data_IF_642895269593
#
_entry.id   IF_642895269593
#
_cell.length_a   1.000
_cell.length_b   1.000
_cell.length_c   1.000
_cell.angle_alpha   90.00
_cell.angle_beta   90.00
_cell.angle_gamma   90.00
#
_symmetry.space_group_name_H-M   'P 1'
#
loop_
_entity.id
_entity.type
_entity.pdbx_description
1 polymer ?
#
# COMPACT_ATOMS: atom_id res chain seq x y z
N UNK A 1 10.90 3.55 9.84
CA UNK A 1 11.27 5.05 10.33
C UNK A 1 11.44 5.57 8.88
N UNK A 2 11.71 5.31 7.95
CA UNK A 2 11.15 5.70 6.31
C UNK A 2 10.23 6.18 6.15
N UNK A 3 9.61 5.81 6.28
CA UNK A 3 8.01 5.84 6.00
C UNK A 3 6.90 6.91 6.92
N UNK A 4 7.75 6.94 8.31
CA UNK A 4 7.41 8.13 9.44
C UNK A 4 8.21 9.32 8.68
N UNK A 5 9.65 9.35 8.44
CA UNK A 5 10.16 10.78 7.83
C UNK A 5 9.24 11.18 6.71
N UNK A 6 9.21 10.49 5.63
CA UNK A 6 8.28 11.27 4.41
C UNK A 6 7.06 11.66 4.77
N UNK A 7 6.16 10.91 5.71
CA UNK A 7 4.90 11.34 6.39
C UNK A 7 5.13 12.95 6.88
N UNK A 8 6.35 13.04 8.38
CA UNK A 8 6.44 14.19 8.68
C UNK A 8 6.46 15.70 7.56
N UNK A 9 7.88 14.83 6.90
CA UNK A 9 8.11 16.09 5.82
C UNK A 9 6.68 16.08 4.56
N UNK A 10 5.85 15.72 4.56
CA UNK A 10 4.79 15.71 3.65
C UNK A 10 3.74 16.65 4.77
N UNK A 11 3.93 16.67 5.63
CA UNK A 11 2.70 17.10 6.85
C UNK A 11 3.47 18.31 6.69
N UNK A 12 4.41 18.90 6.84
CA UNK A 12 5.01 19.88 7.39
C UNK A 12 5.67 20.97 6.01
N UNK A 13 5.96 20.50 4.58
CA UNK A 13 6.56 20.91 3.83
C UNK A 13 5.47 21.35 2.32
N UNK A 14 4.77 20.08 2.14
CA UNK A 14 3.80 19.79 1.60
C UNK A 14 2.35 20.23 1.66
N UNK A 15 1.95 20.21 3.23
CA UNK A 15 0.72 20.22 3.96
C UNK A 15 -0.34 19.62 3.70
N UNK A 16 0.27 18.24 3.57
CA UNK A 16 -0.57 17.36 3.55
C UNK A 16 -1.54 17.14 2.08
N UNK A 17 -1.24 17.63 1.05
CA UNK A 17 -1.55 17.74 -0.26
C UNK A 17 -1.36 16.59 -0.94
N UNK A 18 -0.96 15.36 -0.60
CA UNK A 18 -1.21 14.18 -1.26
C UNK A 18 -1.69 13.39 -0.74
N UNK A 19 -2.32 13.50 0.60
CA UNK A 19 -2.98 12.73 1.98
C UNK A 19 -4.55 13.41 1.14
N UNK A 20 -4.79 14.11 0.84
CA UNK A 20 -5.74 14.51 0.49
C UNK A 20 -5.96 14.33 -0.89
N UNK A 21 -5.29 14.72 -1.94
CA UNK A 21 -5.52 13.89 -2.94
C UNK A 21 -5.65 12.33 -3.37
N UNK A 22 -5.25 11.62 -2.11
CA UNK A 22 -4.89 10.15 -2.40
C UNK A 22 -6.18 9.92 -1.72
N UNK A 23 -7.44 10.54 -0.95
CA UNK A 23 -8.56 10.43 -0.22
C UNK A 23 -9.31 10.80 -1.37
N UNK A 24 -9.32 11.72 -2.13
CA UNK A 24 -10.13 12.07 -3.17
C UNK A 24 -10.28 10.67 -3.91
N UNK A 25 -9.28 9.88 -4.14
CA UNK A 25 -9.25 8.74 -5.08
C UNK A 25 -9.97 7.61 -4.45
N UNK A 26 -10.21 7.37 -3.30
CA UNK A 26 -11.03 6.48 -2.56
C UNK A 26 -11.94 6.08 -3.28
N UNK A 27 -12.95 6.88 -3.21
CA UNK A 27 -14.32 6.63 -3.38
C UNK A 27 -14.21 6.08 -5.01
N UNK A 28 -13.25 6.33 -6.53
CA UNK A 28 -13.19 5.93 -7.47
C UNK A 28 -12.80 4.58 -7.19
N UNK A 29 -11.82 4.27 -6.41
CA UNK A 29 -11.05 2.87 -6.31
C UNK A 29 -11.89 1.87 -5.79
N UNK A 30 -13.40 2.19 -4.96
CA UNK A 30 -14.35 1.49 -4.35
C UNK A 30 -15.55 1.45 -5.29
N UNK A 31 -15.48 2.42 -6.26
CA UNK A 31 -16.32 1.74 -7.09
C UNK A 31 -15.88 0.84 -8.16
N UNK A 32 -14.83 0.99 -8.73
CA UNK A 32 -14.07 0.15 -9.59
C UNK A 32 -14.09 -1.77 -8.90
N UNK A 33 -13.82 -1.74 -7.34
CA UNK A 33 -14.38 -2.86 -6.78
C UNK A 33 -15.80 -3.20 -6.93
N UNK A 34 -16.63 -2.42 -6.46
CA UNK A 34 -18.08 -2.68 -6.51
C UNK A 34 -18.45 -2.96 -8.41
N UNK A 35 -18.15 -2.11 -8.99
CA UNK A 35 -18.28 -2.69 -10.53
C UNK A 35 -18.03 -4.15 -11.13
N UNK A 36 -16.98 -4.81 -10.38
CA UNK A 36 -16.40 -6.13 -10.87
C UNK A 36 -17.52 -7.13 -9.72
N UNK A 37 -17.74 -6.85 -8.24
CA UNK A 37 -18.79 -7.69 -7.74
C UNK A 37 -20.48 -7.32 -8.17
N UNK A 38 -20.54 -6.31 -9.11
CA UNK A 38 -22.25 -6.44 -9.61
C UNK A 38 -21.88 -7.51 -10.63
N UNK A 39 -20.85 -8.17 -11.30
CA UNK A 39 -20.75 -9.46 -12.17
C UNK A 39 -20.16 -10.71 -11.52
N UNK A 40 -19.89 -10.74 -10.03
CA UNK A 40 -19.34 -12.21 -9.42
C UNK A 40 -20.02 -11.91 -7.89
N UNK A 41 -19.84 -12.63 -7.23
CA UNK A 41 -20.19 -12.55 -5.67
C UNK A 41 -18.80 -12.76 -5.00
N UNK A 42 -17.75 -12.85 -5.40
CA UNK A 42 -16.70 -12.67 -5.03
C UNK A 42 -15.21 -12.51 -5.34
N UNK A 43 -14.52 -11.52 -5.34
CA UNK A 43 -13.10 -11.54 -5.61
C UNK A 43 -12.08 -12.23 -5.11
N UNK A 44 -11.32 -13.00 -6.27
CA UNK A 44 -10.17 -13.93 -5.59
C UNK A 44 -8.93 -13.77 -5.87
N UNK A 45 -7.87 -13.32 -5.28
CA UNK A 45 -6.47 -13.20 -5.74
C UNK A 45 -5.50 -13.96 -4.76
N UNK A 46 -4.46 -14.47 -4.91
CA UNK A 46 -3.04 -14.42 -4.38
C UNK A 46 -2.82 -13.60 -3.17
N UNK A 47 -3.04 -13.91 -1.75
CA UNK A 47 -2.76 -12.91 -1.19
C UNK A 47 -0.86 -12.49 -0.75
N UNK A 48 -0.59 -13.45 -1.31
CA UNK A 48 0.84 -13.14 -1.18
C UNK A 48 1.51 -13.65 -3.07
N UNK A 49 2.99 -12.28 -3.52
CA UNK A 49 3.35 -13.05 -4.58
C UNK A 49 4.09 -13.53 -4.87
N UNK A 50 4.71 -13.86 -3.34
CA UNK A 50 5.74 -15.01 -3.00
C UNK A 50 5.71 -15.73 -2.10
N UNK A 51 6.43 -16.87 -1.59
CA UNK A 51 6.44 -17.55 -0.23
C UNK A 51 7.07 -17.08 0.73
N UNK A 52 7.65 -16.94 1.97
CA UNK A 52 8.65 -16.83 2.75
C UNK A 52 9.81 -16.49 2.35
N UNK A 53 10.81 -15.09 2.28
CA UNK A 53 11.70 -14.97 2.08
C UNK A 53 12.87 -15.05 3.40
N UNK A 54 14.06 -14.77 2.80
CA UNK A 54 15.26 -15.24 3.94
C UNK A 54 15.06 -13.81 4.91
N UNK A 55 15.57 -13.55 5.63
CA UNK A 55 15.27 -12.44 6.90
C UNK A 55 16.39 -11.29 6.13
N UNK A 56 16.04 -10.54 6.18
CA UNK A 56 17.12 -9.13 5.82
C UNK A 56 17.59 -9.09 6.92
N UNK A 57 19.27 -8.83 6.35
CA UNK A 57 20.21 -8.40 7.55
C UNK A 57 19.78 -7.09 8.47
N UNK A 58 20.37 -7.56 9.59
CA UNK A 58 19.67 -6.12 10.80
C UNK A 58 20.69 -4.47 10.13
N UNK A 59 21.84 -5.02 9.57
CA UNK A 59 22.52 -4.04 8.87
C UNK A 59 22.58 -3.23 7.31
N UNK A 60 21.22 -4.60 7.04
CA UNK A 60 21.10 -3.78 5.69
C UNK A 60 20.92 -2.44 5.01
N UNK A 61 21.19 -1.81 3.72
CA UNK A 61 21.02 -0.55 3.73
C UNK A 61 19.53 -0.35 3.65
N UNK A 62 18.69 0.71 3.47
CA UNK A 62 17.77 1.06 3.83
C UNK A 62 17.37 0.92 2.99
N UNK A 63 17.36 0.94 1.56
CA UNK A 63 16.50 0.42 0.38
C UNK A 63 15.82 -0.90 0.44
N UNK A 64 17.35 -1.97 0.47
CA UNK A 64 16.66 -2.98 0.70
C UNK A 64 15.46 -3.45 1.75
N UNK A 65 15.65 -2.67 3.17
CA UNK A 65 15.03 -2.72 4.14
C UNK A 65 13.75 -2.53 4.10
N UNK A 66 13.69 -0.87 2.83
CA UNK A 66 12.10 -0.91 2.92
C UNK A 66 11.54 -1.46 1.61
N UNK A 67 12.26 -2.00 0.28
CA UNK A 67 12.03 -2.96 -0.19
C UNK A 67 11.36 -4.46 0.17
N UNK A 68 11.87 -5.12 1.22
CA UNK A 68 11.76 -6.23 1.68
C UNK A 68 10.37 -6.04 2.41
N UNK A 69 10.08 -4.91 3.17
CA UNK A 69 9.21 -4.70 4.27
C UNK A 69 7.60 -4.00 3.41
N UNK A 70 8.01 -4.18 2.71
CA UNK A 70 6.62 -3.55 1.89
C UNK A 70 6.31 -3.94 0.16
N UNK A 71 7.19 -4.91 -0.35
CA UNK A 71 6.98 -5.48 -1.56
C UNK A 71 5.81 -6.63 -1.63
N UNK A 72 5.12 -6.97 -0.60
CA UNK A 72 4.01 -8.05 0.03
C UNK A 72 2.30 -7.30 -0.29
N UNK A 73 2.12 -5.92 -0.31
CA UNK A 73 0.84 -5.20 0.54
C UNK A 73 -0.01 -4.77 -0.90
N UNK A 74 0.50 -5.20 -2.36
CA UNK A 74 0.08 -5.18 -3.56
C UNK A 74 -1.36 -5.29 -4.10
N UNK A 75 -1.56 -6.69 -2.93
CA UNK A 75 -2.76 -7.24 -2.82
C UNK A 75 -3.65 -7.20 -1.88
N UNK A 76 -3.53 -6.96 -0.68
CA UNK A 76 -4.05 -6.42 0.26
C UNK A 76 -4.11 -5.09 1.45
N UNK A 77 -3.29 -3.97 0.81
CA UNK A 77 -3.39 -3.14 1.12
C UNK A 77 -4.73 -2.01 0.45
N UNK A 78 -5.00 -2.43 -1.19
CA UNK A 78 -5.84 -1.87 -1.38
C UNK A 78 -7.36 -2.08 -0.49
N UNK A 79 -7.40 -3.09 -0.04
CA UNK A 79 -8.80 -3.58 1.25
C UNK A 79 -9.01 -2.87 2.23
N UNK A 80 -7.71 -2.13 2.84
CA UNK A 80 -7.62 -1.31 3.92
C UNK A 80 -8.34 0.01 3.56
N UNK A 81 -8.42 -0.12 2.63
CA UNK A 81 -8.68 1.88 2.05
C UNK A 81 -10.22 1.47 1.53
N UNK A 82 -10.40 0.77 0.89
CA UNK A 82 -11.96 0.78 0.58
C UNK A 82 -12.50 -0.07 1.67
#
# INVERSE_FOLDING_TARGET
RAVALTGHYSLNNLHGAYYAKARMLVPELTRQYDEALKDFDVLVMPTMPFVATPLTAADAPIEEYVHSALNMLANTAPFDLT
#
